data_IF_714246026573
#
_entry.id   IF_714246026573
#
_cell.length_a   1.000
_cell.length_b   1.000
_cell.length_c   1.000
_cell.angle_alpha   90.00
_cell.angle_beta   90.00
_cell.angle_gamma   90.00
#
_symmetry.space_group_name_H-M   'P 1'
#
loop_
_entity.id
_entity.type
_entity.pdbx_description
1 polymer ?
#
# COMPACT_ATOMS: atom_id res chain seq x y z
N UNK A 1 -2.42 45.36 2.50
CA UNK A 1 -2.41 43.82 2.30
C UNK A 1 -3.17 44.26 1.06
N UNK A 2 -2.15 43.25 -0.53
CA UNK A 2 -2.73 43.10 -1.63
C UNK A 2 -4.18 42.51 -1.40
N UNK A 3 -5.29 42.54 -2.20
CA UNK A 3 -6.10 41.40 -2.60
C UNK A 3 -5.65 39.84 -2.67
N UNK A 4 -4.53 39.83 -3.33
CA UNK A 4 -4.08 38.32 -3.87
C UNK A 4 -3.28 38.24 -2.48
N UNK A 5 -2.65 38.99 -1.63
CA UNK A 5 -2.04 38.23 -0.30
C UNK A 5 -3.28 37.54 0.70
N UNK A 6 -4.42 38.32 0.85
CA UNK A 6 -5.27 37.91 1.52
C UNK A 6 -5.67 36.46 1.20
N UNK A 7 -5.54 36.60 -0.07
CA UNK A 7 -6.52 35.21 -0.94
C UNK A 7 -5.75 33.93 -0.38
N UNK A 8 -3.93 34.48 -0.71
CA UNK A 8 -3.01 33.39 -0.69
C UNK A 8 -3.41 32.98 0.80
N UNK A 9 -3.47 34.02 1.99
CA UNK A 9 -3.94 33.76 3.21
C UNK A 9 -4.84 32.84 3.84
N UNK A 10 -5.83 33.06 3.35
CA UNK A 10 -7.22 32.43 3.75
C UNK A 10 -6.80 30.94 2.91
N UNK A 11 -7.13 30.63 1.67
CA UNK A 11 -6.57 29.60 0.91
C UNK A 11 -5.82 28.15 1.95
N UNK A 12 -4.56 29.11 2.25
CA UNK A 12 -3.49 28.29 2.85
C UNK A 12 -4.08 27.89 4.32
N UNK A 13 -4.84 28.92 4.86
CA UNK A 13 -5.73 28.07 6.29
C UNK A 13 -6.82 27.01 5.90
N UNK A 14 -7.53 27.75 5.21
CA UNK A 14 -8.47 26.26 4.65
C UNK A 14 -7.98 24.91 4.33
N UNK A 15 -6.37 24.81 3.81
CA UNK A 15 -6.01 24.11 3.04
C UNK A 15 -5.80 23.33 4.36
N UNK A 16 -5.04 23.62 5.31
CA UNK A 16 -4.45 23.73 6.54
C UNK A 16 -4.93 22.68 7.35
N UNK A 17 -6.74 23.44 7.57
CA UNK A 17 -7.56 23.09 8.58
C UNK A 17 -8.38 21.56 7.72
N UNK A 18 -8.21 21.55 6.51
CA UNK A 18 -8.63 19.78 6.11
C UNK A 18 -7.62 19.66 5.84
N UNK A 19 -6.02 19.02 6.03
CA UNK A 19 -5.04 18.18 5.23
C UNK A 19 -5.17 17.19 6.18
N UNK A 20 -6.30 17.12 7.26
CA UNK A 20 -6.67 15.77 8.76
C UNK A 20 -7.29 14.87 8.05
N UNK A 21 -8.17 15.38 7.02
CA UNK A 21 -9.08 14.48 6.37
C UNK A 21 -8.76 14.43 4.68
N UNK A 22 -8.49 13.39 3.90
CA UNK A 22 -8.38 13.39 2.87
C UNK A 22 -9.55 13.60 2.18
N UNK A 23 -10.80 13.23 2.74
CA UNK A 23 -12.00 12.73 1.76
C UNK A 23 -12.43 14.27 1.63
N UNK A 24 -12.31 15.25 2.86
CA UNK A 24 -12.51 16.76 2.99
C UNK A 24 -11.22 17.71 2.05
N UNK A 25 -10.49 17.42 2.09
CA UNK A 25 -9.51 18.19 1.27
C UNK A 25 -9.91 17.78 -0.35
N UNK A 26 -9.84 16.29 -0.77
CA UNK A 26 -10.70 16.22 -1.70
C UNK A 26 -11.88 16.72 -2.72
N UNK A 27 -12.85 16.97 -1.86
CA UNK A 27 -13.69 18.14 -1.98
C UNK A 27 -13.33 19.17 -1.95
N UNK A 28 -13.25 19.94 -0.78
CA UNK A 28 -12.05 21.08 -1.29
C UNK A 28 -11.85 21.56 -2.48
N UNK A 29 -10.97 21.07 -2.91
CA UNK A 29 -9.92 20.60 -3.74
C UNK A 29 -10.64 20.65 -5.11
N UNK A 30 -11.84 20.27 -5.04
CA UNK A 30 -12.79 19.95 -6.08
C UNK A 30 -12.17 18.44 -7.26
N UNK A 31 -11.07 17.57 -6.77
CA UNK A 31 -10.72 16.58 -7.47
C UNK A 31 -11.47 15.72 -7.77
N UNK A 32 -11.99 15.55 -9.04
CA UNK A 32 -12.35 14.05 -9.57
C UNK A 32 -11.72 12.56 -10.12
N UNK A 33 -12.84 11.72 -9.64
CA UNK A 33 -12.31 10.35 -9.54
C UNK A 33 -11.23 9.96 -10.69
N UNK A 34 -11.96 10.31 -11.47
CA UNK A 34 -10.93 9.72 -12.88
C UNK A 34 -9.84 10.54 -12.99
N UNK A 35 -9.68 11.90 -12.61
CA UNK A 35 -8.50 12.73 -12.79
C UNK A 35 -7.13 11.65 -11.52
N UNK A 36 -7.59 11.59 -10.09
CA UNK A 36 -7.03 10.55 -9.52
C UNK A 36 -6.35 9.04 -9.27
N UNK A 37 -7.54 8.74 -10.63
CA UNK A 37 -7.25 7.33 -10.84
C UNK A 37 -6.17 7.65 -12.28
N UNK A 38 -6.01 8.57 -13.13
CA UNK A 38 -4.96 8.92 -13.64
C UNK A 38 -3.49 9.02 -13.14
N UNK A 39 -3.51 9.47 -12.05
CA UNK A 39 -2.24 9.90 -11.31
C UNK A 39 -1.82 8.96 -10.33
N UNK A 40 -2.70 8.00 -10.29
CA UNK A 40 -2.33 6.77 -9.29
C UNK A 40 -1.38 5.70 -10.81
N UNK A 41 -2.00 5.84 -11.79
CA UNK A 41 -1.29 5.24 -12.83
C UNK A 41 0.24 5.58 -12.93
N UNK A 42 0.21 7.10 -12.98
CA UNK A 42 1.81 7.63 -13.46
C UNK A 42 2.72 7.34 -11.93
N UNK A 43 2.29 7.78 -10.78
CA UNK A 43 2.53 7.35 -9.37
C UNK A 43 3.19 5.41 -9.50
N UNK A 44 2.77 4.72 -9.85
CA UNK A 44 3.10 3.36 -10.18
C UNK A 44 4.39 3.18 -11.31
N UNK A 45 4.07 4.00 -12.21
CA UNK A 45 4.99 3.60 -13.59
C UNK A 45 6.48 4.39 -12.84
N UNK A 46 6.67 5.26 -11.93
CA UNK A 46 7.92 6.02 -11.15
C UNK A 46 8.49 4.93 -10.34
N UNK A 47 9.53 4.29 -11.27
CA UNK A 47 10.36 3.16 -10.64
C UNK A 47 11.26 3.02 -10.04
N UNK A 48 12.03 4.52 -10.36
CA UNK A 48 13.69 5.05 -9.67
C UNK A 48 13.31 6.09 -8.54
N UNK A 49 12.45 7.23 -8.76
CA UNK A 49 12.62 8.54 -7.18
C UNK A 49 11.12 8.33 -6.98
N UNK A 50 10.30 7.49 -7.24
CA UNK A 50 8.90 7.15 -6.49
C UNK A 50 7.81 8.42 -6.85
N UNK A 51 7.50 9.37 -5.42
CA UNK A 51 6.89 10.38 -5.09
C UNK A 51 7.62 11.72 -5.57
N UNK A 52 8.93 11.46 -5.22
CA UNK A 52 9.94 12.64 -5.15
C UNK A 52 10.04 12.87 -7.24
N UNK A 53 10.27 11.63 -7.80
CA UNK A 53 10.06 11.67 -9.23
C UNK A 53 8.90 12.29 -10.06
N UNK A 54 7.63 12.04 -9.65
CA UNK A 54 5.90 12.60 -9.74
C UNK A 54 5.84 14.08 -9.56
N UNK A 55 6.29 14.30 -8.12
CA UNK A 55 6.68 15.78 -8.00
C UNK A 55 7.32 16.43 -9.11
N UNK A 56 8.52 16.32 -8.94
CA UNK A 56 9.03 16.70 -9.87
C UNK A 56 9.08 16.99 -11.58
N UNK A 57 8.90 16.39 -11.64
CA UNK A 57 7.53 15.84 -13.32
C UNK A 57 6.79 17.30 -13.17
N UNK A 58 5.86 17.11 -12.02
CA UNK A 58 4.55 17.42 -12.46
C UNK A 58 5.04 19.17 -11.83
N UNK A 59 5.85 19.47 -10.98
CA UNK A 59 6.30 21.21 -10.61
C UNK A 59 7.12 21.94 -11.91
N UNK A 60 7.69 20.91 -12.72
CA UNK A 60 8.79 20.84 -13.88
C UNK A 60 8.06 21.69 -14.43
N UNK A 61 6.27 21.25 -15.15
CA UNK A 61 5.26 21.04 -16.16
C UNK A 61 4.70 22.75 -15.87
N UNK A 62 4.67 22.85 -14.58
CA UNK A 62 4.02 24.30 -14.25
C UNK A 62 4.74 25.19 -14.40
N UNK A 63 6.21 25.34 -13.82
CA UNK A 63 7.03 26.55 -14.40
C UNK A 63 7.48 26.44 -15.64
N UNK A 64 7.96 25.38 -16.99
CA UNK A 64 7.85 25.01 -17.74
C UNK A 64 6.70 26.27 -18.69
N UNK A 65 5.23 25.87 -17.73
CA UNK A 65 4.31 26.81 -18.66
C UNK A 65 4.39 28.23 -18.11
N UNK A 66 4.68 28.37 -16.73
CA UNK A 66 4.87 29.53 -15.97
C UNK A 66 5.74 30.55 -16.75
N UNK A 67 7.42 29.69 -17.37
CA UNK A 67 8.05 30.49 -18.22
C UNK A 67 7.75 30.79 -19.61
N UNK A 68 6.67 29.83 -20.79
CA UNK A 68 6.13 30.25 -21.96
C UNK A 68 5.63 31.59 -21.66
N UNK A 69 5.31 31.74 -20.34
CA UNK A 69 4.56 33.34 -20.48
C UNK A 69 5.44 34.57 -20.64
N UNK A 70 6.04 34.05 -20.41
CA UNK A 70 7.52 35.52 -21.00
C UNK A 70 7.41 35.96 -22.25
N UNK A 71 6.61 34.57 -23.46
CA UNK A 71 6.93 35.50 -24.54
C UNK A 71 5.49 34.69 -25.37
N UNK A 72 4.41 34.39 -24.57
CA UNK A 72 3.22 33.75 -25.19
C UNK A 72 1.70 34.23 -24.21
N UNK A 73 1.02 34.54 -24.48
CA UNK A 73 -0.35 34.92 -23.97
C UNK A 73 -1.33 33.83 -23.39
N UNK A 74 -1.27 33.60 -22.35
CA UNK A 74 -2.00 32.36 -21.44
C UNK A 74 -3.20 32.07 -22.73
N UNK A 75 -4.02 30.55 -22.84
CA UNK A 75 -5.56 30.81 -22.57
C UNK A 75 -5.85 30.60 -21.35
N UNK A 76 -7.56 31.09 -21.01
CA UNK A 76 -8.08 30.46 -19.55
C UNK A 76 -7.77 29.25 -19.64
N UNK A 77 -7.81 27.87 -20.50
CA UNK A 77 -7.76 26.62 -20.56
C UNK A 77 -6.47 26.38 -20.11
N UNK A 78 -5.26 27.02 -20.86
CA UNK A 78 -4.00 26.85 -20.17
C UNK A 78 -3.85 26.74 -18.74
N UNK A 79 -4.65 27.75 -17.90
CA UNK A 79 -4.10 28.38 -16.62
C UNK A 79 -4.87 27.50 -15.67
N UNK A 80 -6.47 26.99 -15.85
CA UNK A 80 -7.29 25.97 -15.63
C UNK A 80 -6.40 24.29 -15.23
N UNK A 81 -5.58 24.52 -16.19
CA UNK A 81 -5.03 22.49 -16.79
C UNK A 81 -3.94 22.63 -15.53
N UNK A 82 -3.00 24.05 -15.97
CA UNK A 82 -1.95 23.90 -14.15
C UNK A 82 -2.54 24.62 -13.20
N UNK A 83 -3.71 25.29 -12.71
CA UNK A 83 -4.56 25.20 -11.45
C UNK A 83 -5.12 23.72 -10.75
N UNK A 84 -5.21 22.60 -11.91
CA UNK A 84 -5.45 21.36 -11.63
C UNK A 84 -4.48 20.38 -11.27
N UNK A 85 -3.36 20.75 -12.07
CA UNK A 85 -2.04 19.94 -11.82
C UNK A 85 -1.56 20.58 -10.11
N UNK A 86 -1.39 22.01 -9.76
CA UNK A 86 -1.28 22.07 -8.39
C UNK A 86 -2.09 21.99 -7.46
N UNK A 87 -3.53 21.56 -7.54
CA UNK A 87 -4.48 21.29 -6.97
C UNK A 87 -3.80 19.10 -6.76
N UNK A 88 -3.83 18.74 -7.75
CA UNK A 88 -3.28 16.96 -7.73
C UNK A 88 -2.14 17.48 -7.00
N UNK A 89 -0.78 17.71 -6.93
CA UNK A 89 0.27 17.94 -6.45
C UNK A 89 0.03 18.71 -4.52
N UNK A 90 -0.74 19.01 -4.31
CA UNK A 90 -1.45 19.41 -2.88
C UNK A 90 -1.98 18.31 -2.67
N UNK A 91 -2.82 17.74 -2.78
CA UNK A 91 -3.45 16.02 -2.44
C UNK A 91 -2.24 14.98 -2.40
N UNK A 92 -1.55 15.18 -3.48
CA UNK A 92 -0.22 13.99 -2.91
C UNK A 92 0.54 14.37 -2.13
N UNK A 93 1.02 15.65 -1.72
CA UNK A 93 1.74 16.49 -1.06
C UNK A 93 1.31 16.12 0.73
N UNK A 94 0.23 16.27 0.98
CA UNK A 94 -1.07 15.60 1.84
C UNK A 94 -1.01 14.78 2.16
N UNK A 95 -1.55 13.44 1.59
CA UNK A 95 -1.54 12.67 1.53
C UNK A 95 -0.10 11.71 1.91
N UNK A 96 1.12 12.00 1.27
CA UNK A 96 2.10 11.85 2.06
C UNK A 96 2.41 12.69 3.60
N UNK A 97 1.81 13.40 3.49
CA UNK A 97 1.93 14.01 4.97
C UNK A 97 1.56 13.08 6.02
N UNK A 98 0.22 12.29 5.77
CA UNK A 98 -0.92 11.57 6.87
C UNK A 98 0.12 10.23 6.79
N UNK A 99 0.66 9.94 5.60
CA UNK A 99 1.75 8.62 5.95
C UNK A 99 3.11 8.63 7.21
N UNK A 100 3.40 10.19 6.34
CA UNK A 100 4.45 10.60 7.88
C UNK A 100 4.09 11.03 8.77
N UNK A 101 2.57 10.68 9.01
CA UNK A 101 2.33 10.87 10.51
C UNK A 101 1.58 9.82 11.32
N UNK A 102 2.21 8.26 10.41
CA UNK A 102 0.94 7.35 10.73
C UNK A 102 -0.20 7.63 10.64
N UNK A 103 -1.08 8.62 10.54
CA UNK A 103 -2.02 8.64 10.60
C UNK A 103 -2.95 7.83 9.17
N UNK A 104 -2.08 7.52 8.28
CA UNK A 104 -2.65 6.83 7.44
C UNK A 104 -1.86 5.33 7.21
N UNK A 105 -2.82 4.54 7.09
CA UNK A 105 -2.22 2.97 7.51
C UNK A 105 -1.97 2.38 6.08
N UNK A 106 -0.78 1.97 5.43
CA UNK A 106 -0.49 1.28 4.22
C UNK A 106 -1.44 0.43 4.16
N UNK A 107 -1.83 0.08 2.41
CA UNK A 107 -2.58 -0.48 2.12
C UNK A 107 -1.85 -1.72 1.74
N UNK A 108 -2.45 -2.99 2.17
CA UNK A 108 -1.89 -4.31 1.22
C UNK A 108 -2.32 -4.21 -0.31
N UNK A 109 -1.47 -4.54 -1.25
CA UNK A 109 -2.17 -5.01 -2.72
C UNK A 109 -2.73 -6.44 -2.18
N UNK A 110 -4.26 -6.29 -1.50
CA UNK A 110 -4.70 -7.99 -1.84
C UNK A 110 -4.81 -7.81 -3.31
N UNK A 111 -3.25 -8.54 -4.47
CA UNK A 111 -3.74 -8.06 -5.68
C UNK A 111 -2.40 -8.37 -6.64
N UNK A 112 -1.84 -9.94 -6.39
CA UNK A 112 -1.77 -10.81 -7.49
C UNK A 112 -1.84 -12.21 -6.73
N UNK A 113 -2.65 -12.78 -7.26
CA UNK A 113 -2.77 -14.22 -7.11
C UNK A 113 -3.99 -14.69 -5.76
N UNK A 114 -4.88 -13.94 -5.71
CA UNK A 114 -5.73 -14.10 -4.66
C UNK A 114 -7.53 -14.27 -5.69
N UNK A 115 -7.36 -14.63 -6.79
CA UNK A 115 -8.57 -15.78 -7.33
C UNK A 115 -8.96 -16.08 -6.15
N UNK A 116 -10.25 -16.32 -5.72
CA UNK A 116 -10.43 -17.41 -4.58
C UNK A 116 -10.46 -18.69 -5.72
N UNK A 117 -9.64 -19.16 -5.76
CA UNK A 117 -9.96 -20.32 -7.06
C UNK A 117 -10.63 -21.68 -5.86
N UNK A 118 -12.04 -21.40 -5.62
CA UNK A 118 -12.18 -22.57 -5.91
C UNK A 118 -12.49 -24.02 -7.13
N UNK A 119 -11.14 -24.10 -7.61
CA UNK A 119 -10.76 -25.19 -7.92
C UNK A 119 -9.83 -25.64 -7.08
N UNK A 120 -10.51 -26.94 -7.10
CA UNK A 120 -9.80 -28.01 -5.63
C UNK A 120 -8.13 -28.35 -6.29
N UNK A 121 -7.56 -27.64 -5.48
CA UNK A 121 -5.93 -28.31 -5.46
C UNK A 121 -6.28 -29.97 -5.13
N UNK A 122 -5.80 -30.89 -5.74
CA UNK A 122 -5.43 -32.07 -5.51
C UNK A 122 -5.13 -32.43 -3.60
N UNK A 123 -6.27 -32.61 -2.86
CA UNK A 123 -5.77 -33.11 -1.78
C UNK A 123 -4.78 -33.82 -1.07
N UNK A 124 -3.49 -33.03 -0.19
CA UNK A 124 -2.28 -32.89 -0.38
C UNK A 124 -2.39 -34.53 0.63
N UNK A 125 -1.51 -35.40 0.01
CA UNK A 125 -0.99 -36.50 0.64
C UNK A 125 -0.82 -36.62 1.44
N UNK A 126 -1.37 -37.56 2.57
CA UNK A 126 -0.75 -37.67 4.05
C UNK A 126 0.40 -37.82 4.44
N UNK A 127 1.50 -38.38 3.59
CA UNK A 127 2.70 -39.18 3.97
C UNK A 127 3.30 -37.69 3.77
N UNK A 128 2.98 -36.77 2.74
CA UNK A 128 3.87 -35.29 2.66
C UNK A 128 3.39 -34.29 3.65
N UNK A 129 2.10 -34.60 4.29
CA UNK A 129 2.10 -33.35 5.57
C UNK A 129 3.00 -34.09 6.49
N UNK A 130 2.43 -35.00 6.94
CA UNK A 130 4.15 -36.00 8.03
C UNK A 130 5.29 -35.66 7.68
N UNK A 131 5.32 -35.95 6.29
CA UNK A 131 7.10 -35.31 5.99
C UNK A 131 7.32 -33.96 6.70
N UNK A 132 6.53 -33.24 5.72
CA UNK A 132 6.35 -31.79 5.83
C UNK A 132 6.65 -31.26 7.65
N UNK A 133 5.96 -31.91 8.42
CA UNK A 133 5.46 -31.57 9.55
C UNK A 133 7.03 -31.99 10.48
N UNK A 134 7.57 -32.92 10.09
CA UNK A 134 8.66 -33.96 10.62
C UNK A 134 9.63 -32.95 9.89
N UNK A 135 9.99 -32.20 9.04
CA UNK A 135 10.98 -31.58 8.63
C UNK A 135 10.68 -30.14 9.30
N UNK A 136 9.82 -29.75 9.49
CA UNK A 136 9.94 -28.76 10.11
C UNK A 136 10.30 -28.60 11.89
N UNK A 137 9.42 -29.79 12.46
CA UNK A 137 9.75 -30.69 13.43
C UNK A 137 11.35 -30.42 14.20
N UNK A 138 12.19 -30.81 13.00
CA UNK A 138 13.69 -30.75 13.27
C UNK A 138 14.46 -29.72 12.71
N UNK A 139 13.61 -28.71 11.66
CA UNK A 139 14.31 -27.53 11.92
C UNK A 139 13.89 -26.62 12.61
N UNK A 140 12.62 -26.91 13.34
CA UNK A 140 12.51 -26.09 14.85
C UNK A 140 12.50 -26.83 15.74
N UNK A 141 13.04 -27.39 16.93
CA UNK A 141 12.35 -27.68 17.59
C UNK A 141 11.26 -27.58 18.79
N UNK A 142 11.44 -26.05 19.10
CA UNK A 142 10.64 -25.62 19.51
C UNK A 142 9.04 -25.20 19.43
N UNK A 143 9.05 -25.72 17.74
CA UNK A 143 7.48 -26.06 17.05
C UNK A 143 6.91 -27.30 17.95
N UNK A 144 7.45 -28.41 18.75
CA UNK A 144 7.20 -29.21 19.63
C UNK A 144 6.05 -29.13 20.41
N UNK A 145 6.44 -27.46 21.04
CA UNK A 145 5.10 -26.65 21.80
C UNK A 145 3.94 -26.93 21.64
N UNK A 146 3.99 -26.54 20.26
CA UNK A 146 2.74 -25.83 19.32
C UNK A 146 1.68 -27.31 19.58
N UNK A 147 0.56 -26.58 20.04
CA UNK A 147 -1.34 -27.28 20.45
C UNK A 147 -1.67 -28.61 19.43
N UNK A 148 -0.99 -27.90 18.03
CA UNK A 148 -1.34 -28.19 16.96
C UNK A 148 -0.43 -28.81 16.52
N UNK A 149 0.83 -29.04 16.36
CA UNK A 149 1.97 -29.82 15.89
C UNK A 149 1.75 -31.27 16.51
N UNK A 150 1.70 -31.56 17.60
CA UNK A 150 0.96 -32.18 18.74
C UNK A 150 -0.31 -33.12 18.60
N UNK A 151 -1.25 -32.42 17.76
CA UNK A 151 -2.20 -32.95 17.79
C UNK A 151 -2.43 -33.71 16.61
N UNK A 152 -1.81 -32.92 15.58
CA UNK A 152 -0.85 -33.56 14.18
C UNK A 152 -0.61 -34.46 14.51
N UNK A 153 0.48 -34.92 15.01
CA UNK A 153 1.63 -35.95 15.38
C UNK A 153 0.79 -37.07 16.24
N UNK A 154 -0.79 -36.84 17.09
CA UNK A 154 -1.50 -37.71 18.00
C UNK A 154 -2.42 -38.40 16.63
N UNK A 155 -2.88 -37.55 15.74
CA UNK A 155 -3.72 -38.47 14.74
C UNK A 155 -3.36 -39.20 13.64
N UNK A 156 -1.67 -38.61 13.90
CA UNK A 156 -0.99 -39.61 12.62
C UNK A 156 -0.20 -41.01 13.42
N UNK A 157 -0.12 -40.82 14.54
CA UNK A 157 -0.19 -42.27 15.55
C UNK A 157 -1.74 -42.60 15.64
N UNK A 158 -2.40 -42.43 15.45
CA UNK A 158 -4.08 -43.26 15.99
C UNK A 158 -4.23 -43.88 14.66
N UNK A 159 -4.16 -42.98 12.74
CA UNK A 159 -4.35 -43.58 11.72
C UNK A 159 -3.00 -44.77 11.37
N UNK A 160 -1.79 -45.01 12.45
CA UNK A 160 -1.18 -46.35 12.28
C UNK A 160 -1.51 -47.12 13.03
N UNK A 161 -2.16 -46.58 14.15
CA UNK A 161 -2.96 -48.02 15.26
C UNK A 161 -4.18 -48.45 14.32
N UNK A 162 -4.99 -47.65 13.74
CA UNK A 162 -6.59 -47.92 13.15
C UNK A 162 -5.74 -49.25 11.83
N UNK A 163 -4.97 -48.72 11.21
CA UNK A 163 -4.20 -49.36 9.94
C UNK A 163 -3.33 -50.20 10.18
N UNK A 164 -2.72 -50.95 11.59
CA UNK A 164 -2.40 -51.98 12.46
C UNK A 164 -3.63 -52.87 12.77
N UNK A 165 -4.40 -52.41 13.06
CA UNK A 165 -5.93 -53.07 13.54
C UNK A 165 -6.28 -53.72 12.32
N UNK A 166 -6.49 -52.73 11.43
CA UNK A 166 -6.99 -53.65 9.80
C UNK A 166 -6.06 -54.51 9.38
N UNK A 167 -4.30 -54.39 9.37
CA UNK A 167 -4.06 -55.78 8.90
C UNK A 167 -4.33 -56.88 9.47
N UNK A 168 -4.00 -56.86 10.91
CA UNK A 168 -4.47 -57.78 11.85
C UNK A 168 -5.25 -58.86 12.17
N UNK A 169 -6.94 -57.98 11.11
CA UNK A 169 -8.07 -57.93 11.71
C UNK A 169 -8.64 -58.96 9.89
N UNK A 170 -8.09 -58.30 9.36
CA UNK A 170 -8.18 -58.18 7.69
C UNK A 170 -8.05 -59.83 7.36
N UNK A 171 -7.59 -60.43 7.65
CA UNK A 171 -7.42 -61.85 7.26
C UNK A 171 -8.04 -62.84 8.35
N UNK A 172 -8.38 -62.41 9.45
CA UNK A 172 -9.91 -62.59 10.12
C UNK A 172 -11.57 -62.96 9.85
N UNK A 173 -11.29 -61.75 8.97
CA UNK A 173 -12.86 -61.74 8.87
C UNK A 173 -13.58 -62.73 7.85
N UNK A 174 -14.74 -63.47 8.28
CA UNK A 174 -15.83 -63.78 7.47
C UNK A 174 -15.48 -62.91 5.80
N UNK A 175 -16.12 -63.68 4.90
CA UNK A 175 -16.02 -62.52 3.46
C UNK A 175 -17.53 -62.15 3.69
N UNK A 176 -18.13 -63.00 4.07
CA UNK A 176 -19.71 -62.33 4.22
C UNK A 176 -19.71 -60.74 5.13
N UNK A 177 -18.94 -60.28 5.72
CA UNK A 177 -19.22 -59.38 7.11
C UNK A 177 -17.52 -58.33 6.45
N UNK A 178 -16.77 -59.01 5.02
CA UNK A 178 -15.58 -57.80 5.06
C UNK A 178 -16.34 -56.59 4.76
N UNK A 179 -17.42 -56.80 3.52
CA UNK A 179 -17.95 -55.45 3.13
C UNK A 179 -18.06 -54.55 4.03
N UNK A 180 -18.81 -54.63 5.31
CA UNK A 180 -18.93 -53.72 6.41
C UNK A 180 -18.16 -53.22 7.31
N UNK A 181 -17.00 -54.46 7.83
CA UNK A 181 -15.61 -54.04 8.30
C UNK A 181 -14.71 -52.75 7.55
N UNK A 182 -14.69 -52.89 5.95
CA UNK A 182 -14.27 -52.37 5.05
C UNK A 182 -14.70 -50.88 5.18
N UNK A 183 -16.01 -50.42 5.17
CA UNK A 183 -16.97 -49.22 5.28
C UNK A 183 -16.64 -48.56 6.91
N UNK A 184 -16.65 -49.66 7.65
CA UNK A 184 -16.25 -49.05 8.86
C UNK A 184 -14.82 -48.33 8.96
N UNK A 185 -13.82 -48.86 8.42
CA UNK A 185 -12.90 -48.90 8.26
C UNK A 185 -12.28 -47.71 7.82
N UNK A 186 -12.56 -47.23 6.24
CA UNK A 186 -12.75 -46.65 5.46
C UNK A 186 -12.96 -44.91 5.63
N UNK A 187 -14.44 -45.06 6.44
CA UNK A 187 -15.17 -44.06 7.47
C UNK A 187 -14.26 -43.29 8.71
N UNK A 188 -13.59 -44.11 9.65
CA UNK A 188 -12.62 -43.60 10.45
C UNK A 188 -11.31 -43.50 9.75
N UNK A 189 -11.19 -43.70 8.92
CA UNK A 189 -9.72 -43.12 8.41
C UNK A 189 -9.87 -41.69 7.72
N UNK A 190 -11.30 -42.00 6.92
CA UNK A 190 -11.66 -40.16 6.43
C UNK A 190 -11.47 -39.38 7.62
N UNK A 191 -12.73 -39.51 8.70
CA UNK A 191 -12.42 -38.83 9.81
C UNK A 191 -10.95 -38.77 10.42
N UNK A 192 -9.98 -39.11 10.60
CA UNK A 192 -8.69 -38.97 11.00
C UNK A 192 -7.68 -37.85 10.05
N UNK A 193 -8.27 -38.38 8.69
CA UNK A 193 -7.58 -37.62 7.64
C UNK A 193 -8.22 -36.53 7.31
N UNK A 194 -9.83 -36.46 7.25
CA UNK A 194 -10.02 -34.73 7.68
C UNK A 194 -9.70 -33.74 8.50
N UNK A 195 -9.42 -34.64 9.92
CA UNK A 195 -9.24 -33.85 11.06
C UNK A 195 -7.81 -33.57 10.92
N UNK A 196 -6.88 -34.05 10.73
CA UNK A 196 -5.31 -33.38 10.34
C UNK A 196 -5.17 -32.76 9.31
N UNK A 197 -6.13 -33.10 7.89
CA UNK A 197 -5.76 -31.55 7.28
C UNK A 197 -6.71 -30.56 7.53
N UNK A 198 -7.19 -30.63 8.56
CA UNK A 198 -7.60 -28.74 9.12
C UNK A 198 -7.38 -28.26 10.39
N UNK A 199 -6.16 -29.23 10.78
CA UNK A 199 -5.09 -28.93 11.73
C UNK A 199 -3.85 -27.96 10.91
N UNK A 200 -3.66 -28.51 10.18
CA UNK A 200 -2.68 -28.53 9.03
C UNK A 200 -2.65 -27.52 8.26
N UNK A 201 -4.22 -26.92 7.61
CA UNK A 201 -4.22 -25.61 7.09
C UNK A 201 -4.46 -24.73 8.09
N UNK A 202 -5.16 -24.79 9.02
CA UNK A 202 -5.06 -23.98 10.47
C UNK A 202 -3.25 -23.18 11.27
N UNK A 203 -2.40 -24.71 10.58
CA UNK A 203 -1.13 -23.99 11.34
C UNK A 203 -0.45 -23.25 9.99
N UNK A 204 -1.01 -23.71 8.58
CA UNK A 204 0.18 -22.50 7.91
C UNK A 204 -1.01 -21.58 7.45
N UNK A 205 -2.18 -21.11 8.22
CA UNK A 205 -2.63 -19.62 8.41
C UNK A 205 -2.75 -19.11 9.34
N UNK A 206 -1.69 -19.69 10.50
CA UNK A 206 -1.08 -18.67 11.49
C UNK A 206 0.37 -18.62 11.10
N UNK A 207 0.74 -19.19 10.52
CA UNK A 207 2.08 -18.74 9.76
C UNK A 207 2.21 -17.77 9.16
N UNK A 208 0.94 -18.16 8.30
CA UNK A 208 1.03 -16.79 7.21
C UNK A 208 0.16 -15.51 7.87
N UNK A 209 -0.41 -15.85 9.49
CA UNK A 209 -0.27 -14.57 9.99
C UNK A 209 0.42 -13.68 10.82
N UNK A 210 0.66 -14.72 11.51
CA UNK A 210 2.80 -14.17 12.09
C UNK A 210 3.74 -13.07 11.09
N UNK A 211 3.99 -13.72 10.05
CA UNK A 211 4.97 -13.40 9.00
C UNK A 211 3.87 -11.55 8.69
N UNK A 212 3.11 -11.88 8.46
CA UNK A 212 2.10 -10.86 8.29
C UNK A 212 2.23 -9.60 9.25
N UNK A 213 2.13 -10.09 10.58
CA UNK A 213 2.08 -8.66 11.19
C UNK A 213 3.22 -8.66 11.86
N UNK A 214 4.59 -9.40 11.30
CA UNK A 214 5.94 -8.73 11.65
C UNK A 214 6.32 -8.10 10.37
N UNK A 215 5.48 -8.21 9.32
CA UNK A 215 5.68 -7.37 8.09
C UNK A 215 5.38 -5.77 8.35
N UNK A 216 3.35 -5.87 8.96
CA UNK A 216 3.33 -4.96 9.13
C UNK A 216 3.75 -3.83 9.87
N UNK A 217 4.16 -4.14 11.16
CA UNK A 217 5.09 -3.36 12.12
C UNK A 217 6.06 -2.73 10.90
N UNK A 218 7.17 -3.54 10.39
CA UNK A 218 7.86 -3.38 9.18
C UNK A 218 7.78 -1.83 8.55
N UNK A 219 6.68 -2.37 8.14
CA UNK A 219 5.48 -1.25 6.90
C UNK A 219 5.26 0.20 7.69
N UNK A 220 4.95 -0.13 8.67
CA UNK A 220 4.81 1.28 9.63
C UNK A 220 5.89 2.28 10.17
N UNK A 221 6.53 1.44 10.09
CA UNK A 221 8.02 2.43 10.62
C UNK A 221 8.81 3.22 9.45
N UNK A 222 8.27 1.97 7.97
CA UNK A 222 9.02 2.74 6.83
C UNK A 222 8.59 4.48 6.49
N UNK A 223 7.24 4.77 6.93
CA UNK A 223 6.63 5.78 6.65
C UNK A 223 6.90 7.06 7.94
N UNK A 224 7.89 6.38 9.24
CA UNK A 224 8.27 7.69 9.97
C UNK A 224 9.53 8.20 9.90
N UNK A 225 9.79 8.89 8.66
CA UNK A 225 11.02 9.13 8.54
C UNK A 225 10.72 11.04 9.22
N UNK A 226 11.99 10.86 10.17
CA UNK A 226 12.40 12.07 10.75
C UNK A 226 12.79 13.93 10.20
N UNK A 227 11.56 14.42 10.54
CA UNK A 227 11.47 15.65 9.55
C UNK A 227 10.81 15.69 8.40
N UNK A 228 10.44 14.74 7.83
CA UNK A 228 9.19 14.74 6.16
C UNK A 228 8.20 15.31 6.47
N UNK A 229 7.75 14.89 7.75
CA UNK A 229 6.03 15.83 8.13
C UNK A 229 6.51 17.51 7.94
N UNK A 230 7.81 18.12 8.41
CA UNK A 230 7.77 19.73 8.40
C UNK A 230 8.02 20.17 7.00
N UNK A 231 9.01 18.74 6.53
CA UNK A 231 9.21 19.38 5.05
C UNK A 231 7.73 19.39 4.08
N UNK A 232 7.44 18.59 4.11
CA UNK A 232 5.89 18.31 3.34
C UNK A 232 5.15 19.63 3.66
N UNK A 233 5.07 19.73 5.13
CA UNK A 233 3.83 20.99 4.95
C UNK A 233 4.80 22.64 4.51
N UNK A 234 6.23 22.59 4.10
CA UNK A 234 6.48 23.35 3.57
C UNK A 234 6.45 23.83 1.95
N UNK A 235 6.04 22.49 1.90
CA UNK A 235 5.87 21.91 -0.06
C UNK A 235 4.53 22.07 -0.20
N UNK A 236 3.26 22.15 0.75
CA UNK A 236 1.98 22.44 0.84
C UNK A 236 2.00 23.51 0.94
N UNK A 237 2.33 24.50 1.75
CA UNK A 237 2.13 25.56 2.04
C UNK A 237 2.90 26.72 0.54
N UNK A 238 3.85 26.49 -0.09
CA UNK A 238 4.65 27.00 -1.23
C UNK A 238 3.70 25.93 -2.14
N UNK A 239 3.28 25.12 -2.71
CA UNK A 239 2.26 24.94 -3.81
C UNK A 239 0.74 25.70 -3.39
N UNK A 240 0.22 25.68 -2.21
CA UNK A 240 -0.87 26.46 -1.96
C UNK A 240 -1.23 27.88 -2.77
N UNK A 241 0.26 28.67 -2.02
CA UNK A 241 0.62 29.90 -2.40
C UNK A 241 0.80 29.53 -4.44
N UNK A 242 1.40 29.09 -4.64
CA UNK A 242 1.37 28.73 -6.42
C UNK A 242 -0.23 29.01 -6.87
N UNK A 243 -0.92 27.92 -6.33
CA UNK A 243 -2.08 27.63 -6.73
C UNK A 243 -3.13 28.98 -6.49
N UNK A 244 -3.06 29.21 -5.29
CA UNK A 244 -3.72 30.79 -4.97
C UNK A 244 -3.38 32.14 -5.96
N UNK A 245 -2.20 31.75 -6.71
CA UNK A 245 -1.88 32.96 -7.12
C UNK A 245 -2.25 32.92 -8.80
N UNK A 246 -2.37 31.53 -9.29
CA UNK A 246 -2.87 30.97 -10.66
C UNK A 246 -4.05 31.28 -10.80
N UNK A 247 -5.52 30.51 -9.46
CA UNK A 247 -6.73 31.05 -9.60
C UNK A 247 -6.97 32.41 -9.25
N UNK A 248 -6.15 33.33 -8.88
CA UNK A 248 -6.39 34.60 -8.63
C UNK A 248 -6.74 35.43 -9.75
N UNK A 249 -5.35 34.64 -10.78
CA UNK A 249 -4.96 35.36 -12.07
C UNK A 249 -6.55 34.97 -13.22
N UNK A 250 -6.79 33.78 -12.67
CA UNK A 250 -8.00 33.04 -13.43
C UNK A 250 -9.47 33.69 -13.45
N UNK A 251 -9.34 34.43 -12.08
CA UNK A 251 -10.64 34.99 -11.47
C UNK A 251 -10.59 36.85 -11.84
N UNK A 252 -9.93 37.43 -11.76
CA UNK A 252 -9.59 38.85 -11.78
C UNK A 252 -9.45 39.05 -12.94
N UNK A 253 -8.91 38.00 -14.35
CA UNK A 253 -8.71 38.53 -15.55
C UNK A 253 -7.75 40.13 -16.20
N UNK A 254 -7.47 40.56 -14.83
CA UNK A 254 -6.07 41.81 -15.52
C UNK A 254 -5.13 41.38 -14.88
N UNK A 255 -3.99 42.01 -15.64
CA UNK A 255 -2.57 41.54 -15.45
C UNK A 255 -2.42 40.20 -15.23
N UNK A 256 -2.91 39.31 -15.87
CA UNK A 256 -2.65 37.58 -15.52
C UNK A 256 -1.29 37.46 -16.07
N UNK A 257 -0.99 38.05 -16.78
CA UNK A 257 0.36 37.42 -17.31
C UNK A 257 1.35 38.13 -16.34
N UNK A 258 1.13 39.36 -15.68
CA UNK A 258 2.59 40.27 -14.94
C UNK A 258 2.59 38.95 -13.59
N UNK A 259 1.51 38.83 -12.85
CA UNK A 259 1.04 38.14 -11.86
C UNK A 259 1.88 36.25 -11.99
N UNK A 260 1.24 35.55 -13.07
CA UNK A 260 1.75 34.39 -13.37
C UNK A 260 3.28 34.18 -13.52
N UNK A 261 3.82 35.82 -14.57
CA UNK A 261 5.50 35.77 -14.61
C UNK A 261 6.12 35.81 -13.44
N UNK A 262 5.41 36.63 -12.55
CA UNK A 262 6.58 36.73 -10.91
C UNK A 262 6.43 35.49 -10.38
N UNK A 263 5.46 34.73 -10.60
CA UNK A 263 6.09 33.51 -9.64
C UNK A 263 6.87 32.23 -10.53
N UNK A 264 7.78 32.80 -11.45
CA UNK A 264 9.01 31.90 -12.25
C UNK A 264 9.74 32.08 -11.15
N UNK A 265 10.02 33.02 -10.22
CA UNK A 265 10.89 33.73 -9.76
C UNK A 265 10.91 32.41 -8.34
N UNK A 266 9.68 31.59 -8.26
CA UNK A 266 9.23 30.80 -7.13
C UNK A 266 10.53 29.14 -7.81
N UNK A 267 10.77 29.41 -8.83
CA UNK A 267 11.08 27.97 -9.42
C UNK A 267 12.46 27.29 -8.61
N UNK A 268 13.46 28.02 -8.35
CA UNK A 268 14.42 26.98 -7.46
C UNK A 268 13.76 26.70 -6.51
N UNK A 269 13.71 27.98 -5.12
CA UNK A 269 13.22 27.47 -4.26
C UNK A 269 11.77 26.43 -3.62
N UNK A 270 11.10 26.15 -4.99
CA UNK A 270 10.07 25.01 -4.73
C UNK A 270 10.60 23.51 -4.90
N UNK A 271 11.66 23.57 -6.53
CA UNK A 271 12.92 22.43 -6.95
C UNK A 271 13.17 22.00 -5.56
N UNK A 272 13.98 22.77 -4.77
CA UNK A 272 15.24 22.78 -4.19
C UNK A 272 14.00 21.82 -2.27
N UNK A 273 12.83 22.47 -2.27
CA UNK A 273 12.51 21.54 -1.66
C UNK A 273 12.30 20.30 -1.73
N UNK A 274 11.63 19.74 -3.03
CA UNK A 274 11.51 18.38 -3.78
C UNK A 274 12.93 17.46 -3.82
N UNK A 275 14.30 18.69 -3.87
CA UNK A 275 15.63 17.89 -3.75
C UNK A 275 16.09 17.42 -2.33
N UNK A 276 15.12 18.45 -1.46
CA UNK A 276 15.39 18.21 0.27
C UNK A 276 14.65 16.94 0.77
N UNK A 277 13.62 16.45 0.00
CA UNK A 277 12.65 15.56 0.27
C UNK A 277 13.51 14.10 -0.20
N UNK A 278 14.27 14.11 -1.70
CA UNK A 278 14.61 13.16 -2.22
C UNK A 278 16.04 13.07 -0.99
N UNK A 279 16.62 13.98 -0.62
CA UNK A 279 18.09 13.72 0.32
C UNK A 279 17.18 12.69 1.44
N UNK A 280 15.99 13.51 1.88
CA UNK A 280 15.58 13.00 3.21
C UNK A 280 15.11 11.22 3.30
N UNK A 281 14.89 11.14 2.16
CA UNK A 281 14.56 9.76 1.29
C UNK A 281 16.16 8.81 1.34
N UNK A 282 16.57 9.31 1.11
CA UNK A 282 18.57 9.29 0.37
C UNK A 282 19.27 8.86 1.99
N UNK A 283 19.17 9.38 3.34
CA UNK A 283 19.53 9.66 4.31
C UNK A 283 19.20 8.67 5.19
N UNK A 284 17.20 8.48 4.77
CA UNK A 284 16.65 7.42 5.49
C UNK A 284 16.92 5.69 5.28
N UNK A 285 17.10 5.77 3.69
CA UNK A 285 17.24 4.76 2.83
C UNK A 285 18.46 4.08 3.21
N UNK A 286 19.18 5.00 3.55
CA UNK A 286 20.91 4.14 3.77
C UNK A 286 20.76 3.12 5.49
N UNK A 287 19.25 3.09 6.11
CA UNK A 287 19.15 2.55 7.10
C UNK A 287 17.86 1.01 7.10
N UNK A 288 17.35 1.56 5.54
CA UNK A 288 16.58 0.50 5.23
C UNK A 288 16.46 0.60 3.26
N UNK A 289 17.15 -0.67 2.78
CA UNK A 289 17.07 -0.76 1.09
C UNK A 289 16.44 0.15 0.46
N UNK A 290 16.84 0.85 0.00
CA UNK A 290 16.71 2.50 -0.18
C UNK A 290 15.44 2.17 -1.69
N UNK A 291 15.50 1.21 -2.74
CA UNK A 291 14.62 1.22 -3.59
C UNK A 291 13.13 0.69 -3.35
N UNK A 292 13.28 0.31 -2.26
CA UNK A 292 11.99 -0.24 -1.48
C UNK A 292 10.84 0.94 -1.14
N UNK A 293 11.65 1.99 -0.04
CA UNK A 293 10.73 2.72 1.06
C UNK A 293 10.22 3.81 -0.15
N UNK A 294 10.39 5.09 -1.24
CA UNK A 294 9.42 5.67 -1.90
C UNK A 294 8.84 4.70 -3.20
N UNK A 295 9.15 3.73 -3.13
CA UNK A 295 8.13 3.49 -4.32
C UNK A 295 6.85 2.48 -3.71
N UNK A 296 7.27 1.80 -2.35
CA UNK A 296 6.10 1.41 -1.79
C UNK A 296 5.14 2.91 -1.48
N UNK A 297 5.79 4.08 -0.60
CA UNK A 297 4.87 4.97 -0.50
C UNK A 297 3.64 5.08 -1.97
N UNK A 298 4.83 5.69 -3.07
CA UNK A 298 4.12 5.99 -4.26
C UNK A 298 3.35 4.68 -4.66
N UNK A 299 3.29 3.30 -4.25
CA UNK A 299 2.08 2.71 -4.25
C UNK A 299 0.74 2.25 -3.80
N UNK A 300 1.18 3.32 -2.04
CA UNK A 300 0.37 3.35 -1.10
C UNK A 300 -0.37 4.06 -1.85
N UNK A 301 0.17 5.48 -2.46
CA UNK A 301 -0.53 6.37 -2.24
C UNK A 301 -1.39 6.37 -4.03
N UNK A 302 -1.22 5.81 -4.66
CA UNK A 302 -1.64 5.12 -5.65
C UNK A 302 -2.67 4.36 -5.62
N UNK A 303 -3.16 3.20 -4.61
CA UNK A 303 -3.90 2.61 -3.46
C UNK A 303 -4.99 3.56 -3.24
N UNK A 304 -4.39 4.45 -2.33
CA UNK A 304 -5.03 5.62 -1.95
C UNK A 304 -5.81 6.34 -2.53
N UNK A 305 -5.54 6.95 -3.25
CA UNK A 305 -5.67 7.94 -4.58
C UNK A 305 -7.40 7.06 -5.04
N UNK A 306 -7.14 5.97 -5.71
CA UNK A 306 -8.22 5.14 -6.46
C UNK A 306 -9.30 4.57 -5.37
N UNK A 307 -9.33 5.13 -4.18
CA UNK A 307 -10.14 4.87 -3.13
C UNK A 307 -10.87 6.02 -2.41
N UNK A 308 -10.19 6.98 -2.59
CA UNK A 308 -11.21 8.25 -1.70
C UNK A 308 -12.15 8.57 -3.07
#
# INVERSE_FOLDING_TARGET
MDLLDKKVTSDWIDIREKLTAPARLKSYLKLEQEGLSAEAKVLRTCTLGGTVEYKRKLIQSVFSFLTRLEFQTPTGQDIEERELVLRQLIYVNSLEYLFALGQLRPQRDVGGDNTPSSGGAPPVPLEDIVREVTARLNANPELAKDSRVKTILMEVQLYKKEYDQFKQLSPKIPDDRAAGFLANFQRRISDIVGALRGQYEELLASDRREISGEQAKKEEDIFLVPGLNRLLMTQTQELSLLRSTVNFALQEGYQMRALLVRLTTRKDPVLALVEEEGRLWESWGRQITLPDAVVRLARNLAVTLQRQ
#
